data_IF_081980642240
#
_entry.id   IF_081980642240
#
_cell.length_a   1.000
_cell.length_b   1.000
_cell.length_c   1.000
_cell.angle_alpha   90.00
_cell.angle_beta   90.00
_cell.angle_gamma   90.00
#
_symmetry.space_group_name_H-M   'P 1'
#
loop_
_entity.id
_entity.type
_entity.pdbx_description
1 polymer ?
#
# COMPACT_ATOMS: atom_id res chain seq x y z
N UNK A 1 16.68 43.93 32.15
CA UNK A 1 16.34 42.11 32.74
C UNK A 1 15.16 41.73 31.86
N UNK A 2 15.69 41.04 30.74
CA UNK A 2 14.70 40.64 29.56
C UNK A 2 14.46 39.12 29.64
N UNK A 3 12.95 39.34 29.93
CA UNK A 3 12.68 37.88 30.07
C UNK A 3 12.91 36.99 28.81
N UNK A 4 13.46 35.65 29.06
CA UNK A 4 13.68 34.95 27.58
C UNK A 4 12.24 34.09 27.27
N UNK A 5 12.03 34.08 26.29
CA UNK A 5 10.79 33.46 26.00
C UNK A 5 11.03 31.78 25.74
N UNK A 6 10.30 30.81 26.13
CA UNK A 6 10.85 29.54 26.32
C UNK A 6 10.46 28.76 24.34
N UNK A 7 11.68 28.45 23.78
CA UNK A 7 11.45 27.94 22.53
C UNK A 7 10.48 27.01 21.91
N UNK A 8 9.70 27.09 21.68
CA UNK A 8 8.65 26.05 21.20
C UNK A 8 9.43 24.64 20.04
N UNK A 9 9.05 23.52 20.96
CA UNK A 9 9.37 22.41 20.60
C UNK A 9 9.26 22.49 19.07
N UNK A 10 10.47 22.19 18.42
CA UNK A 10 11.04 22.65 16.67
C UNK A 10 9.57 21.36 15.95
N UNK A 11 9.05 21.70 15.30
CA UNK A 11 8.15 21.10 14.18
C UNK A 11 9.40 19.69 13.70
N UNK A 12 9.09 18.88 14.14
CA UNK A 12 9.72 17.33 14.06
C UNK A 12 9.70 17.63 12.17
N UNK A 13 11.23 17.85 11.60
CA UNK A 13 11.52 18.03 10.49
C UNK A 13 10.82 15.65 9.93
N UNK A 14 9.54 15.91 9.38
CA UNK A 14 8.97 14.62 9.24
C UNK A 14 10.11 13.61 8.61
N UNK A 15 11.14 13.17 9.59
CA UNK A 15 11.94 12.49 8.59
C UNK A 15 11.12 10.91 7.71
N UNK A 16 11.43 11.29 6.33
CA UNK A 16 11.01 9.84 5.97
C UNK A 16 11.92 9.03 6.07
N UNK A 17 11.26 7.42 6.62
CA UNK A 17 12.24 6.46 6.82
C UNK A 17 11.24 5.31 6.17
N UNK A 18 12.53 4.20 5.70
CA UNK A 18 12.11 3.02 5.11
C UNK A 18 11.53 1.93 6.33
N UNK A 19 10.82 1.33 6.15
CA UNK A 19 10.00 0.55 7.39
C UNK A 19 9.53 -1.09 6.66
N UNK A 20 10.73 -2.05 6.86
CA UNK A 20 10.48 -3.48 6.39
C UNK A 20 9.45 -4.28 7.50
N UNK A 21 9.12 -4.94 5.92
CA UNK A 21 8.08 -6.41 6.34
C UNK A 21 8.51 -7.62 6.30
N UNK A 22 8.31 -8.34 6.83
CA UNK A 22 8.53 -9.65 6.79
C UNK A 22 7.39 -10.34 6.83
N UNK A 23 7.37 -11.30 6.00
CA UNK A 23 7.04 -12.61 5.19
C UNK A 23 7.26 -13.47 4.70
N UNK A 24 6.39 -15.03 4.59
CA UNK A 24 6.52 -15.87 4.26
C UNK A 24 6.44 -16.13 2.41
N UNK A 25 7.36 -16.02 1.54
CA UNK A 25 7.39 -16.26 0.32
C UNK A 25 6.29 -17.37 -0.24
N UNK A 26 5.31 -16.89 -0.84
CA UNK A 26 4.30 -17.60 -1.52
C UNK A 26 4.75 -18.64 -2.91
N UNK A 27 4.51 -19.93 -2.57
CA UNK A 27 5.02 -20.90 -3.54
C UNK A 27 4.20 -20.47 -5.05
N UNK A 28 5.02 -20.57 -6.18
CA UNK A 28 4.88 -19.84 -7.17
C UNK A 28 4.47 -18.14 -7.52
N UNK A 29 5.43 -17.96 -6.52
CA UNK A 29 5.15 -16.34 -6.43
C UNK A 29 6.59 -15.69 -6.52
N UNK A 30 6.93 -14.16 -6.52
CA UNK A 30 7.80 -14.07 -6.37
C UNK A 30 8.68 -14.04 -5.27
N UNK A 31 10.02 -14.51 -5.24
CA UNK A 31 10.84 -14.77 -4.14
C UNK A 31 11.03 -13.91 -3.00
N UNK A 32 10.43 -12.93 -2.99
CA UNK A 32 11.05 -12.40 -1.76
C UNK A 32 10.13 -13.04 -0.55
N UNK A 33 10.72 -12.54 0.43
CA UNK A 33 10.60 -12.61 2.01
C UNK A 33 10.53 -11.55 2.67
N UNK A 34 11.31 -10.02 1.98
CA UNK A 34 10.76 -8.92 2.57
C UNK A 34 10.11 -7.78 1.70
N UNK A 35 9.50 -6.56 2.39
CA UNK A 35 9.04 -5.01 1.56
C UNK A 35 9.27 -4.54 2.02
N UNK A 36 9.93 -3.40 1.62
CA UNK A 36 10.21 -2.27 2.34
C UNK A 36 9.20 -0.92 1.63
N UNK A 37 9.05 -0.39 2.91
CA UNK A 37 7.77 0.85 2.49
C UNK A 37 8.48 2.30 2.93
N UNK A 38 7.75 3.34 2.93
CA UNK A 38 8.18 4.64 2.71
C UNK A 38 7.21 5.05 3.82
N UNK A 39 7.99 5.39 5.16
CA UNK A 39 6.65 6.18 6.14
C UNK A 39 7.16 7.70 6.43
N UNK A 40 6.57 8.15 6.61
CA UNK A 40 7.04 9.55 7.69
C UNK A 40 6.81 9.00 9.38
N UNK A 41 8.26 9.31 9.54
CA UNK A 41 8.33 9.03 11.23
C UNK A 41 7.33 9.71 12.23
N UNK A 42 6.50 9.08 12.75
CA UNK A 42 5.51 10.04 13.84
C UNK A 42 6.22 9.62 15.64
N UNK A 43 7.13 9.03 15.56
CA UNK A 43 7.82 9.17 17.42
C UNK A 43 9.06 8.14 17.15
N UNK A 44 9.63 7.62 17.95
CA UNK A 44 10.75 6.84 18.52
C UNK A 44 10.34 5.54 17.82
N UNK A 45 9.31 5.02 17.87
CA UNK A 45 8.54 3.90 17.49
C UNK A 45 7.96 3.42 16.36
N UNK A 46 7.11 4.50 16.22
CA UNK A 46 5.36 4.85 15.24
C UNK A 46 5.83 5.75 13.66
N UNK A 47 5.20 5.20 12.89
CA UNK A 47 5.64 5.34 11.54
C UNK A 47 4.31 5.55 10.96
N UNK A 48 3.85 6.46 10.15
CA UNK A 48 2.69 6.34 9.11
C UNK A 48 2.92 5.89 7.40
N UNK A 49 2.31 4.60 7.21
CA UNK A 49 2.88 3.90 5.83
C UNK A 49 2.39 5.35 4.65
N UNK A 50 3.13 5.26 3.65
CA UNK A 50 3.04 6.31 2.66
C UNK A 50 3.02 6.11 1.16
N UNK A 51 3.28 4.61 1.03
CA UNK A 51 2.57 4.40 -0.39
C UNK A 51 2.16 2.64 0.04
N UNK A 52 1.67 2.00 -1.20
CA UNK A 52 0.85 1.16 -1.39
C UNK A 52 1.77 -0.38 -1.07
N UNK A 53 1.28 -1.25 -1.00
CA UNK A 53 2.37 -2.45 -0.27
C UNK A 53 2.16 -3.63 -2.38
N UNK A 54 2.97 -4.08 -2.50
CA UNK A 54 3.13 -4.80 -3.15
C UNK A 54 2.95 -6.12 -3.38
N UNK A 55 3.63 -6.57 -1.89
CA UNK A 55 3.72 -7.82 -1.56
C UNK A 55 2.92 -8.04 -0.18
N UNK A 56 2.76 -7.60 0.89
CA UNK A 56 2.73 -7.59 1.92
C UNK A 56 1.22 -7.23 2.26
N UNK A 57 0.56 -8.19 3.09
CA UNK A 57 -0.70 -8.74 3.59
C UNK A 57 -1.40 -7.88 4.68
N UNK A 58 -2.55 -7.84 4.48
CA UNK A 58 -3.14 -6.61 6.26
C UNK A 58 -2.49 -5.49 6.17
N UNK A 59 -1.53 -4.99 4.98
CA UNK A 59 -1.27 -3.34 5.54
C UNK A 59 -1.75 -2.80 4.16
N UNK A 60 -2.11 -1.40 4.61
CA UNK A 60 -2.66 -0.43 3.86
C UNK A 60 -1.73 1.03 4.12
N UNK A 61 -1.92 2.00 2.61
CA UNK A 61 -0.99 3.00 2.92
C UNK A 61 -2.51 3.87 3.87
N UNK A 62 -1.71 5.06 4.56
CA UNK A 62 -1.85 5.36 5.14
C UNK A 62 -1.78 5.12 6.89
N UNK A 63 -1.84 3.87 6.97
CA UNK A 63 -1.81 3.13 8.28
C UNK A 63 -0.46 3.51 9.01
N UNK A 64 -0.70 3.81 10.46
CA UNK A 64 0.00 3.72 11.35
C UNK A 64 0.47 2.44 11.83
N UNK A 65 1.83 2.25 12.27
CA UNK A 65 2.56 0.75 12.56
C UNK A 65 3.79 1.32 13.89
N UNK A 66 3.92 0.24 14.54
CA UNK A 66 4.63 0.50 15.36
C UNK A 66 6.17 -0.51 14.45
N UNK A 67 7.41 -0.11 14.48
CA UNK A 67 8.55 -0.45 14.23
C UNK A 67 9.78 -0.64 15.65
N UNK A 68 10.80 -1.61 15.24
CA UNK A 68 11.81 -1.83 15.86
C UNK A 68 13.11 -1.47 15.03
N UNK A 69 14.18 -0.66 15.68
CA UNK A 69 15.61 -0.66 14.88
C UNK A 69 15.99 -1.72 15.59
N UNK A 70 16.65 -2.59 14.52
CA UNK A 70 17.86 -3.63 14.73
C UNK A 70 19.31 -3.24 14.95
N UNK A 71 20.39 -3.44 15.05
CA UNK A 71 21.37 -3.16 15.17
C UNK A 71 22.24 -2.95 13.49
N UNK A 72 21.43 -2.95 12.90
CA UNK A 72 21.98 -2.31 11.52
C UNK A 72 21.47 -1.05 11.04
N UNK A 73 20.37 -0.52 11.79
CA UNK A 73 19.55 0.68 11.56
C UNK A 73 18.71 0.61 10.91
N UNK A 74 17.88 -0.75 10.21
CA UNK A 74 16.76 -1.10 9.72
C UNK A 74 15.62 -1.12 10.33
N UNK A 75 14.60 -0.43 10.62
CA UNK A 75 13.63 -0.53 11.00
C UNK A 75 12.35 -1.53 10.44
N UNK A 76 11.74 -2.56 11.31
CA UNK A 76 11.18 -3.44 11.22
C UNK A 76 9.63 -3.44 11.32
N UNK A 77 8.84 -3.19 11.04
CA UNK A 77 7.26 -3.05 11.18
C UNK A 77 6.94 -4.40 12.64
N UNK A 78 6.33 -4.22 13.33
CA UNK A 78 5.86 -5.00 14.69
C UNK A 78 4.53 -5.37 14.50
N UNK A 79 3.58 -4.24 14.15
CA UNK A 79 1.92 -4.18 14.75
C UNK A 79 1.69 -2.96 13.80
N UNK A 80 0.24 -3.06 13.83
CA UNK A 80 -0.15 -1.91 13.59
C UNK A 80 -1.05 -1.31 14.62
N UNK A 81 -0.73 0.19 14.65
CA UNK A 81 -1.43 1.10 15.94
C UNK A 81 -2.82 1.59 15.51
N UNK A 82 -2.66 2.07 14.14
CA UNK A 82 -3.93 2.30 14.00
C UNK A 82 -4.57 2.32 12.28
N UNK A 83 -5.76 1.80 11.87
CA UNK A 83 -6.05 1.57 10.59
C UNK A 83 -6.17 2.67 9.72
N UNK A 84 -6.04 2.85 8.66
CA UNK A 84 -6.21 3.88 7.56
C UNK A 84 -7.81 4.43 6.98
N UNK A 85 -8.05 2.94 7.25
CA UNK A 85 -9.54 2.69 6.89
C UNK A 85 -9.60 2.17 4.54
N UNK A 86 -7.70 2.20 4.55
CA UNK A 86 -7.88 2.54 3.17
C UNK A 86 -7.72 0.55 2.94
N UNK A 87 -8.11 -0.05 1.70
CA UNK A 87 -7.82 -0.91 1.33
C UNK A 87 -6.88 -1.11 0.38
N UNK A 88 -6.17 -2.17 0.16
CA UNK A 88 -5.05 -2.29 -0.93
C UNK A 88 -5.36 -3.85 -1.93
N UNK A 89 -5.55 -3.34 -2.74
CA UNK A 89 -5.49 -4.06 -4.57
C UNK A 89 -4.82 -4.25 -5.22
N UNK A 90 -3.96 -5.79 -5.35
CA UNK A 90 -3.45 -5.78 -6.77
C UNK A 90 -3.77 -6.23 -7.86
N UNK A 91 -3.51 -5.40 -8.93
CA UNK A 91 -3.81 -6.09 -10.40
C UNK A 91 -2.96 -6.47 -10.92
N UNK A 92 -2.94 -7.63 -11.47
CA UNK A 92 -1.65 -8.53 -12.70
C UNK A 92 -2.90 -8.46 -13.96
N UNK A 93 -2.26 -7.62 -14.80
CA UNK A 93 -2.86 -8.29 -16.50
C UNK A 93 -2.72 -9.13 -16.73
N UNK A 94 -3.58 -10.06 -17.33
CA UNK A 94 -3.33 -11.34 -18.42
C UNK A 94 -2.66 -10.57 -19.64
N UNK A 95 -1.30 -11.40 -19.96
CA UNK A 95 -0.42 -11.09 -21.11
C UNK A 95 -0.94 -11.38 -22.08
N UNK A 96 -2.12 -12.27 -22.43
CA UNK A 96 -2.85 -12.77 -23.50
C UNK A 96 -3.90 -12.08 -23.71
N UNK A 97 -4.53 -11.55 -22.91
CA UNK A 97 -6.01 -11.05 -22.41
C UNK A 97 -6.65 -9.69 -23.13
N UNK A 98 -7.15 -8.62 -23.48
CA UNK A 98 -7.35 -7.59 -24.42
C UNK A 98 -6.54 -6.82 -23.77
N UNK A 99 -6.20 -6.37 -22.44
CA UNK A 99 -5.34 -5.17 -22.23
C UNK A 99 -3.79 -5.82 -22.58
N UNK A 100 -3.40 -6.82 -22.85
CA UNK A 100 -2.03 -7.39 -22.75
C UNK A 100 -1.57 -6.98 -21.32
N UNK A 101 -0.40 -6.92 -21.59
CA UNK A 101 1.18 -6.70 -20.59
C UNK A 101 0.77 -5.15 -20.32
N UNK A 102 0.13 -4.78 -20.28
CA UNK A 102 -0.28 -3.12 -19.86
C UNK A 102 -0.50 -2.48 -18.93
N UNK A 103 0.11 -2.19 -17.55
CA UNK A 103 -0.36 -1.92 -16.58
C UNK A 103 -1.20 -0.26 -16.84
N UNK A 104 -0.50 0.21 -17.52
CA UNK A 104 -1.47 1.88 -18.26
C UNK A 104 -2.38 1.42 -18.14
N UNK A 105 -2.86 0.41 -19.37
CA UNK A 105 -4.66 0.29 -19.46
C UNK A 105 -4.88 -0.46 -18.40
N UNK A 106 -4.75 -0.72 -17.23
CA UNK A 106 -5.55 -1.25 -15.90
C UNK A 106 -5.86 0.24 -15.25
N UNK A 107 -4.62 1.08 -15.21
CA UNK A 107 -5.53 2.65 -14.58
C UNK A 107 -6.22 3.34 -15.28
N UNK A 108 -6.12 3.20 -16.64
CA UNK A 108 -7.36 3.79 -17.42
C UNK A 108 -8.70 3.04 -17.40
N UNK A 109 -8.57 1.98 -17.13
CA UNK A 109 -9.96 0.96 -16.90
C UNK A 109 -10.38 1.60 -15.47
N UNK A 110 -9.19 1.66 -14.99
CA UNK A 110 -10.00 2.22 -13.33
C UNK A 110 -9.63 3.73 -12.83
N UNK A 111 -9.52 4.56 -13.74
CA UNK A 111 -9.35 5.85 -13.76
C UNK A 111 -10.58 6.58 -13.18
N UNK A 112 -12.23 5.99 -13.56
CA UNK A 112 -13.13 6.86 -12.90
C UNK A 112 -13.40 6.45 -11.66
N UNK A 113 -12.35 5.72 -11.12
CA UNK A 113 -12.80 5.71 -9.53
C UNK A 113 -11.67 6.74 -9.05
N UNK A 114 -10.50 7.54 -9.59
CA UNK A 114 -9.67 8.48 -9.13
C UNK A 114 -8.54 7.72 -7.95
N UNK A 115 -8.42 6.10 -8.35
CA UNK A 115 -7.38 5.52 -7.29
C UNK A 115 -5.76 6.25 -7.58
N UNK A 116 -5.26 6.03 -6.70
CA UNK A 116 -3.23 6.14 -6.12
C UNK A 116 -2.77 4.99 -6.62
N UNK A 117 -1.89 4.48 -6.76
CA UNK A 117 -1.60 3.99 -7.35
C UNK A 117 0.44 3.81 -7.56
N UNK A 118 0.96 2.48 -7.52
CA UNK A 118 2.63 2.11 -8.16
C UNK A 118 2.33 1.02 -8.86
N UNK A 119 3.43 0.73 -9.85
CA UNK A 119 3.62 -0.30 -10.75
C UNK A 119 4.69 -0.82 -10.40
N UNK A 120 4.99 -2.30 -9.96
CA UNK A 120 6.01 -2.86 -9.75
C UNK A 120 7.58 -2.79 -10.39
N UNK A 121 7.15 -3.63 -11.60
CA UNK A 121 7.95 -2.99 -12.58
C UNK A 121 7.13 -3.11 -14.45
N UNK A 122 8.17 -2.78 -15.51
CA UNK A 122 7.50 -2.78 -16.64
C UNK A 122 7.64 -4.25 -17.18
N UNK A 123 8.50 -5.06 -16.89
CA UNK A 123 8.45 -6.63 -17.04
C UNK A 123 7.28 -7.65 -15.86
N UNK A 124 7.30 -7.09 -14.92
CA UNK A 124 6.09 -7.68 -14.23
C UNK A 124 4.65 -6.75 -14.00
N UNK A 125 3.87 -6.14 -14.95
CA UNK A 125 2.71 -4.77 -14.89
C UNK A 125 2.29 -5.00 -13.59
N UNK A 126 2.17 -5.63 -12.07
CA UNK A 126 1.65 -5.79 -11.00
C UNK A 126 1.47 -4.00 -10.94
N UNK A 127 0.16 -3.94 -10.71
CA UNK A 127 -0.81 -2.73 -10.21
C UNK A 127 -1.10 -2.73 -8.82
N UNK A 128 -0.01 -2.20 -7.86
CA UNK A 128 -1.18 -1.62 -6.31
C UNK A 128 -1.45 -0.83 -6.21
N UNK A 129 -2.46 -0.37 -5.98
CA UNK A 129 -3.88 0.94 -5.63
C UNK A 129 -3.86 0.61 -4.14
N UNK A 130 -3.99 1.94 -3.72
CA UNK A 130 -5.02 2.61 -2.53
C UNK A 130 -6.30 2.66 -3.16
N UNK A 131 -6.94 2.16 -2.40
CA UNK A 131 -8.79 2.17 -1.96
C UNK A 131 -8.87 3.13 -1.01
N UNK A 132 -9.11 4.76 -1.31
CA UNK A 132 -9.43 5.15 0.45
C UNK A 132 -11.09 4.57 0.67
N UNK A 133 -11.13 4.66 2.19
CA UNK A 133 -12.25 4.27 2.93
C UNK A 133 -13.49 5.06 2.49
N UNK A 134 -13.73 6.20 1.52
CA UNK A 134 -14.51 6.69 1.05
C UNK A 134 -15.03 6.81 0.09
N UNK A 135 -14.03 5.75 -1.07
CA UNK A 135 -14.35 5.52 -2.64
C UNK A 135 -15.33 4.46 -2.86
N UNK A 136 -15.98 4.71 -3.79
CA UNK A 136 -17.13 3.58 -4.28
C UNK A 136 -16.64 2.46 -4.12
N UNK A 137 -16.44 1.74 -3.02
CA UNK A 137 -15.86 0.52 -2.93
C UNK A 137 -16.92 -1.22 -3.57
N UNK A 138 -18.12 -0.93 -3.92
CA UNK A 138 -19.30 -1.42 -4.85
C UNK A 138 -18.73 -1.15 -6.38
N UNK A 139 -18.40 -0.09 -6.55
CA UNK A 139 -18.59 0.14 -8.09
C UNK A 139 -16.92 -0.53 -8.62
N UNK A 140 -16.13 -0.16 -7.68
CA UNK A 140 -14.91 -0.88 -7.74
C UNK A 140 -14.52 -2.22 -7.80
N UNK A 141 -15.24 -3.19 -6.73
CA UNK A 141 -15.27 -4.60 -6.87
C UNK A 141 -16.24 -4.76 -8.03
N UNK A 142 -16.68 -4.42 -8.58
CA UNK A 142 -17.97 -4.86 -9.96
C UNK A 142 -16.68 -4.89 -11.20
N UNK A 143 -15.90 -3.78 -10.80
CA UNK A 143 -15.36 -4.02 -12.15
C UNK A 143 -14.04 -4.76 -11.95
N UNK A 144 -13.70 -4.91 -10.76
CA UNK A 144 -12.64 -5.97 -10.79
C UNK A 144 -12.38 -7.15 -10.89
N UNK A 145 -14.24 -7.66 -10.62
CA UNK A 145 -15.10 -8.65 -10.64
C UNK A 145 -15.05 -9.16 -12.04
N UNK A 146 -15.58 -8.10 -13.07
CA UNK A 146 -15.98 -8.09 -14.29
C UNK A 146 -14.79 -8.08 -15.25
N UNK A 147 -14.05 -7.20 -14.65
CA UNK A 147 -12.37 -7.48 -15.59
C UNK A 147 -11.53 -8.81 -15.44
N UNK A 148 -12.09 -9.73 -14.27
CA UNK A 148 -11.33 -10.98 -13.99
C UNK A 148 -12.21 -11.90 -15.04
N UNK A 149 -13.61 -12.06 -14.98
CA UNK A 149 -14.35 -12.39 -15.76
C UNK A 149 -14.11 -12.34 -17.52
N UNK A 150 -14.10 -10.91 -17.66
CA UNK A 150 -13.60 -10.72 -19.42
C UNK A 150 -12.06 -11.00 -19.80
N UNK A 151 -11.56 -11.33 -18.64
CA UNK A 151 -10.10 -11.64 -19.00
C UNK A 151 -9.07 -10.63 -19.02
N UNK A 152 -9.16 -9.52 -18.43
CA UNK A 152 -8.80 -8.63 -18.78
C UNK A 152 -7.38 -8.84 -17.85
N UNK A 153 -7.50 -9.03 -16.30
CA UNK A 153 -6.22 -9.57 -15.08
C UNK A 153 -6.66 -10.46 -14.31
N UNK A 154 -5.84 -10.32 -13.34
CA UNK A 154 -5.94 -11.53 -11.79
C UNK A 154 -5.96 -10.01 -11.07
N UNK A 155 -6.69 -10.38 -10.28
CA UNK A 155 -6.69 -9.15 -8.80
C UNK A 155 -6.72 -10.31 -7.79
N UNK A 156 -6.02 -9.63 -6.35
CA UNK A 156 -5.89 -9.97 -5.12
C UNK A 156 -6.37 -8.61 -4.26
N UNK A 157 -6.97 -8.71 -2.90
CA UNK A 157 -7.22 -7.89 -1.98
C UNK A 157 -6.12 -7.97 -0.87
N UNK A 158 -4.87 -7.45 -1.11
CA UNK A 158 -3.86 -7.43 -0.44
C UNK A 158 -4.04 -6.97 1.51
N UNK A 159 -5.22 -6.01 1.23
CA UNK A 159 -5.70 -5.65 2.64
C UNK A 159 -7.03 -5.07 2.54
N UNK A 160 -8.52 -5.54 3.36
CA UNK A 160 -9.32 -6.01 3.37
C UNK A 160 -9.96 -4.93 4.99
N UNK A 161 -11.23 -3.93 4.49
CA UNK A 161 -11.92 -3.27 6.06
C UNK A 161 -13.12 -4.61 5.95
N UNK A 162 -13.51 -4.23 7.19
CA UNK A 162 -15.05 -4.50 6.92
C UNK A 162 -15.79 -3.67 5.53
N UNK A 163 -15.92 -2.74 5.61
CA UNK A 163 -16.31 -2.14 4.68
C UNK A 163 -16.14 -2.33 3.09
N UNK A 164 -15.40 -2.53 2.67
CA UNK A 164 -14.77 -3.35 1.80
C UNK A 164 -15.94 -5.16 1.82
N UNK A 165 -15.62 -6.11 2.80
CA UNK A 165 -16.10 -7.03 2.90
C UNK A 165 -18.12 -6.83 2.38
N UNK A 166 -18.32 -6.06 2.81
CA UNK A 166 -20.07 -5.60 3.35
C UNK A 166 -20.35 -4.86 1.31
N UNK A 167 -19.56 -4.20 1.08
CA UNK A 167 -19.79 -3.35 -0.35
C UNK A 167 -20.22 -4.52 -1.21
#
# INVERSE_FOLDING_TARGET
MTPATPSEPGAAESSRIKVWYRFVPREGWLPHDTEGLWATRLSGDTARVENVPFLQDGVAEGEVVRFVTDADGLHWAKERVEASGNCTIRVLPVPSGPLGRSARAVHERLSPFGLGGEVFSEEFPLVALTVPAGADLGGIKALLVRGQEDGWWHFEVGCATDAWRDA
#
